data_IF_143121261443
#
_entry.id   IF_143121261443
#
_cell.length_a   1.000
_cell.length_b   1.000
_cell.length_c   1.000
_cell.angle_alpha   90.00
_cell.angle_beta   90.00
_cell.angle_gamma   90.00
#
_symmetry.space_group_name_H-M   'P 1'
#
loop_
_entity.id
_entity.type
_entity.pdbx_description
1 polymer ?
#
# COMPACT_ATOMS: atom_id res chain seq x y z
N UNK A 1 -0.42 -9.47 17.63
CA UNK A 1 0.41 -8.36 18.62
C UNK A 1 -0.24 -6.72 17.78
N UNK A 2 -0.15 -5.70 18.44
CA UNK A 2 -0.29 -4.70 17.83
C UNK A 2 0.67 -4.07 17.49
N UNK A 3 1.38 -3.43 16.26
CA UNK A 3 2.27 -2.52 15.71
C UNK A 3 2.30 -1.03 15.97
N UNK A 4 1.15 -0.39 16.41
CA UNK A 4 0.64 0.97 16.76
C UNK A 4 0.05 0.83 18.05
N UNK A 5 0.60 1.64 18.92
CA UNK A 5 0.12 2.11 20.57
C UNK A 5 -0.95 2.50 20.38
N UNK A 6 -1.03 3.74 19.16
CA UNK A 6 -2.17 4.57 19.28
C UNK A 6 -1.52 6.19 19.83
N UNK A 7 -0.22 6.17 20.52
CA UNK A 7 0.40 7.11 21.36
C UNK A 7 1.91 7.06 20.69
N UNK A 8 2.37 6.67 20.21
CA UNK A 8 3.99 6.97 20.30
C UNK A 8 4.09 6.29 18.57
N UNK A 9 5.48 6.39 17.91
CA UNK A 9 5.94 5.61 16.75
C UNK A 9 6.83 4.75 17.50
N UNK A 10 6.84 4.20 18.78
CA UNK A 10 7.92 3.09 19.22
C UNK A 10 7.86 1.82 18.00
N UNK A 11 8.78 1.26 17.98
CA UNK A 11 8.97 0.28 16.79
C UNK A 11 8.57 0.93 15.50
N UNK A 12 8.99 2.09 15.05
CA UNK A 12 9.07 2.63 13.64
C UNK A 12 9.98 3.00 13.29
N UNK A 13 10.98 3.17 12.15
CA UNK A 13 11.96 4.34 12.36
C UNK A 13 11.51 4.61 10.65
N UNK A 14 12.25 5.56 10.00
CA UNK A 14 11.78 6.25 8.50
C UNK A 14 13.39 5.20 7.84
N UNK A 15 13.20 4.92 6.26
CA UNK A 15 14.23 4.59 6.10
C UNK A 15 15.06 5.93 5.66
N UNK A 16 16.95 5.56 5.77
CA UNK A 16 17.78 6.15 5.68
C UNK A 16 18.33 6.58 4.64
N UNK A 17 18.49 6.09 3.71
CA UNK A 17 18.24 5.75 2.34
C UNK A 17 17.82 5.34 1.17
N UNK A 18 17.89 6.79 0.19
CA UNK A 18 16.76 6.67 -0.87
C UNK A 18 17.35 5.84 -1.97
N UNK A 19 16.27 5.22 -2.87
CA UNK A 19 16.18 4.48 -3.80
C UNK A 19 15.39 4.83 -4.95
N UNK A 20 13.95 4.40 -4.28
CA UNK A 20 12.78 4.66 -5.03
C UNK A 20 11.66 5.71 -4.33
N UNK A 21 11.90 5.89 -3.40
CA UNK A 21 11.01 6.81 -2.52
C UNK A 21 12.37 7.75 -1.53
N UNK A 22 11.52 9.24 -1.14
CA UNK A 22 12.45 9.90 -0.36
C UNK A 22 12.26 9.53 0.84
N UNK A 23 13.55 9.89 1.75
CA UNK A 23 13.89 9.94 3.17
C UNK A 23 13.16 10.92 4.29
N UNK A 24 12.08 11.62 3.29
CA UNK A 24 11.52 12.74 4.40
C UNK A 24 10.11 12.72 4.91
N UNK A 25 9.62 13.08 4.59
CA UNK A 25 8.21 13.20 4.87
C UNK A 25 7.92 13.27 6.84
N UNK A 26 6.79 14.11 7.19
CA UNK A 26 6.29 13.91 8.57
C UNK A 26 5.61 12.80 8.99
N UNK A 27 5.85 12.36 9.96
CA UNK A 27 5.46 10.99 10.64
C UNK A 27 5.00 11.41 11.96
N UNK A 28 3.53 11.30 12.55
CA UNK A 28 3.01 11.59 13.62
C UNK A 28 2.33 10.34 13.91
N UNK A 29 2.16 9.99 15.51
CA UNK A 29 0.88 9.71 16.59
C UNK A 29 -0.28 10.57 16.63
N UNK A 30 -1.08 10.93 15.88
CA UNK A 30 -2.02 12.37 17.00
C UNK A 30 -3.24 11.65 16.72
N UNK A 31 -4.42 11.73 17.83
CA UNK A 31 -5.35 11.61 18.11
C UNK A 31 -5.88 10.25 18.13
N UNK A 32 -5.01 8.98 18.38
CA UNK A 32 -4.83 7.72 17.92
C UNK A 32 -4.55 7.23 16.77
N UNK A 33 -4.19 7.85 16.15
CA UNK A 33 -4.01 7.79 14.52
C UNK A 33 -2.51 7.68 14.47
N UNK A 34 -1.67 7.15 13.54
CA UNK A 34 -0.52 7.49 12.97
C UNK A 34 -0.69 7.94 11.73
N UNK A 35 -0.15 9.04 11.10
CA UNK A 35 -0.18 10.14 10.11
C UNK A 35 0.65 10.13 9.44
N UNK A 36 0.93 10.62 8.19
CA UNK A 36 1.94 10.47 7.41
C UNK A 36 1.66 11.47 6.34
N UNK A 37 2.62 12.24 5.79
CA UNK A 37 2.40 13.51 4.87
C UNK A 37 3.78 14.19 4.29
N UNK A 38 3.51 14.74 3.03
CA UNK A 38 5.31 15.72 2.85
C UNK A 38 5.01 16.39 4.09
N UNK A 39 6.77 16.57 3.97
CA UNK A 39 7.53 17.76 4.86
C UNK A 39 8.52 18.64 4.04
N UNK A 40 7.87 19.90 3.43
CA UNK A 40 7.18 20.60 3.92
C UNK A 40 5.62 20.07 2.60
N UNK A 41 4.37 20.43 3.55
CA UNK A 41 3.25 20.28 2.54
C UNK A 41 3.17 20.67 1.41
N UNK A 42 3.32 19.56 0.53
CA UNK A 42 3.02 19.83 -0.96
C UNK A 42 4.88 20.06 -1.92
N UNK A 43 5.65 19.48 -1.21
CA UNK A 43 7.14 19.71 -1.52
C UNK A 43 7.51 18.46 -2.14
N UNK A 44 6.66 17.68 -2.31
CA UNK A 44 7.10 15.95 -3.11
C UNK A 44 8.19 15.46 -1.93
N UNK A 45 8.30 16.05 -0.76
CA UNK A 45 9.12 15.53 0.16
C UNK A 45 8.77 14.40 0.82
N UNK A 46 8.91 12.85 0.68
CA UNK A 46 7.93 11.80 1.03
C UNK A 46 9.47 11.45 1.47
N UNK A 47 8.57 9.99 1.77
CA UNK A 47 9.59 8.96 2.98
C UNK A 47 8.83 7.44 3.11
N UNK A 48 9.71 6.83 3.60
CA UNK A 48 9.09 5.50 4.27
C UNK A 48 9.35 5.35 5.51
N UNK A 49 8.14 4.67 6.35
CA UNK A 49 8.01 4.03 7.64
C UNK A 49 8.38 3.01 7.97
N UNK A 50 9.24 2.57 8.54
CA UNK A 50 9.21 0.91 8.38
C UNK A 50 8.81 0.14 9.95
N UNK A 51 8.70 -0.75 10.31
CA UNK A 51 8.72 -1.47 11.17
C UNK A 51 10.01 -2.05 11.78
N UNK A 52 10.54 -1.84 12.91
CA UNK A 52 11.74 -2.16 13.18
C UNK A 52 12.10 -4.12 13.64
N UNK A 53 10.59 -4.50 14.02
CA UNK A 53 10.19 -5.80 13.73
C UNK A 53 10.23 -6.24 12.41
N UNK A 54 10.62 -7.40 12.24
CA UNK A 54 10.65 -8.27 10.41
C UNK A 54 9.74 -9.15 10.95
N UNK A 55 8.87 -9.42 9.72
CA UNK A 55 8.14 -10.75 9.55
C UNK A 55 8.30 -11.60 8.27
N UNK A 56 8.13 -12.66 8.19
CA UNK A 56 7.78 -13.67 7.12
C UNK A 56 7.00 -14.11 6.80
N UNK A 57 6.16 -15.15 7.12
CA UNK A 57 4.79 -15.68 6.88
C UNK A 57 3.77 -14.91 7.90
N UNK A 58 2.59 -13.84 7.62
CA UNK A 58 2.06 -13.28 8.07
C UNK A 58 0.46 -13.33 7.79
N UNK A 59 -0.33 -12.33 8.64
CA UNK A 59 -1.44 -11.82 8.21
C UNK A 59 -1.76 -10.56 8.93
N UNK A 60 -1.75 -9.45 8.28
CA UNK A 60 -1.87 -8.46 9.03
C UNK A 60 -3.53 -7.63 8.37
N UNK A 61 -4.06 -6.88 9.54
CA UNK A 61 -5.05 -6.22 9.81
C UNK A 61 -4.64 -4.33 9.55
N UNK A 62 -5.05 -3.91 9.04
CA UNK A 62 -4.87 -2.06 9.39
C UNK A 62 -5.81 -1.40 8.61
N UNK A 63 -6.61 -0.68 9.59
CA UNK A 63 -7.17 0.54 9.40
C UNK A 63 -6.69 1.72 8.62
N UNK A 64 -7.28 2.02 7.16
CA UNK A 64 -6.75 3.49 6.58
C UNK A 64 -7.65 4.37 6.26
N UNK A 65 -7.44 5.41 6.39
CA UNK A 65 -8.23 6.40 6.10
C UNK A 65 -7.39 7.77 5.18
N UNK A 66 -7.42 7.44 3.38
CA UNK A 66 -6.86 8.76 3.09
C UNK A 66 -7.35 9.48 2.82
N UNK A 67 -6.74 10.94 2.65
CA UNK A 67 -7.18 11.97 1.61
C UNK A 67 -7.21 11.73 0.54
N UNK A 68 -7.99 12.17 -0.14
CA UNK A 68 -8.12 12.50 -1.72
C UNK A 68 -6.86 12.83 -2.49
N UNK A 69 -6.07 12.41 -3.68
CA UNK A 69 -5.14 12.53 -3.93
C UNK A 69 -3.99 12.32 -3.41
N UNK A 70 -3.88 11.43 -2.25
CA UNK A 70 -2.85 10.80 -1.73
C UNK A 70 -2.10 9.30 -3.01
N UNK A 71 -0.98 9.42 -2.79
CA UNK A 71 -0.88 8.23 -3.79
C UNK A 71 0.08 7.04 -2.62
N UNK A 72 0.00 6.15 -1.79
CA UNK A 72 0.54 5.50 -0.52
C UNK A 72 0.25 4.29 -1.22
N UNK A 73 1.13 3.42 0.19
CA UNK A 73 0.61 1.98 0.38
C UNK A 73 1.28 1.41 1.53
N UNK A 74 0.87 0.15 1.78
CA UNK A 74 1.44 -0.98 2.95
C UNK A 74 2.49 -1.35 2.31
N UNK A 75 3.80 -1.49 2.67
CA UNK A 75 4.93 -2.69 2.23
C UNK A 75 5.08 -3.82 2.65
N UNK A 76 5.08 -4.99 2.60
CA UNK A 76 5.47 -6.18 2.84
C UNK A 76 6.46 -6.65 2.78
N UNK A 77 7.18 -7.07 3.80
CA UNK A 77 8.49 -7.63 4.12
C UNK A 77 9.70 -6.65 2.95
N UNK A 78 9.14 -5.44 3.38
CA UNK A 78 10.50 -4.16 2.97
C UNK A 78 11.51 -4.02 3.52
N UNK A 79 12.95 -4.03 2.86
CA UNK A 79 14.38 -3.78 3.50
C UNK A 79 14.45 -2.33 3.90
N UNK A 80 15.38 -2.08 4.08
CA UNK A 80 15.69 -0.96 4.97
C UNK A 80 16.02 0.16 4.06
N UNK A 81 15.91 -0.40 2.54
CA UNK A 81 16.29 0.75 1.49
C UNK A 81 14.74 1.00 0.62
N UNK A 82 13.39 0.70 1.42
CA UNK A 82 12.05 0.72 0.80
C UNK A 82 12.15 -0.03 0.01
N UNK A 83 13.22 -0.82 -0.39
CA UNK A 83 11.98 -1.84 -1.75
C UNK A 83 11.70 -2.92 -0.87
N UNK A 84 10.26 -3.33 -1.71
CA UNK A 84 9.27 -4.03 -1.50
C UNK A 84 8.23 -4.28 -2.10
N UNK A 85 7.30 -5.45 -1.79
CA UNK A 85 6.09 -5.31 -2.74
C UNK A 85 5.00 -4.38 -2.03
N UNK A 86 4.53 -4.02 -2.77
CA UNK A 86 3.18 -2.77 -2.11
C UNK A 86 1.81 -3.46 -2.22
N UNK A 87 1.17 -3.22 -1.17
CA UNK A 87 -0.65 -3.09 -1.17
C UNK A 87 -0.79 -1.70 -1.57
N UNK A 88 -0.87 -1.43 -2.84
CA UNK A 88 -1.53 0.25 -3.03
C UNK A 88 -2.60 0.36 -2.34
N UNK A 89 -2.27 1.75 -1.81
CA UNK A 89 -3.58 2.97 -1.45
C UNK A 89 -3.29 3.63 -2.07
N UNK A 90 -3.61 3.95 -3.31
CA UNK A 90 -3.56 4.95 -4.51
C UNK A 90 -4.93 5.52 -4.70
N UNK A 91 -4.98 6.57 -3.80
CA UNK A 91 -6.64 6.90 -3.81
C UNK A 91 -6.44 8.46 -4.46
N UNK A 92 -6.30 8.48 -5.67
CA UNK A 92 -6.19 8.85 -6.69
C UNK A 92 -6.89 9.08 -7.90
N UNK A 93 -7.25 10.01 -8.74
CA UNK A 93 -7.40 9.56 -10.56
C UNK A 93 -6.46 8.59 -11.12
N UNK A 94 -6.79 7.64 -11.76
CA UNK A 94 -6.41 6.09 -12.29
C UNK A 94 -5.31 5.46 -11.11
N UNK A 95 -5.55 5.67 -9.91
CA UNK A 95 -5.50 4.94 -8.75
C UNK A 95 -5.83 3.72 -8.61
N UNK A 96 -5.28 3.03 -7.43
CA UNK A 96 -5.78 1.80 -7.12
C UNK A 96 -5.98 1.34 -5.63
N UNK A 97 -6.72 0.40 -4.95
CA UNK A 97 -6.25 0.20 -3.40
C UNK A 97 -6.72 -1.27 -3.54
N UNK A 98 -5.80 -1.81 -3.42
CA UNK A 98 -5.98 -3.13 -2.61
C UNK A 98 -5.21 -3.95 -3.50
N UNK A 99 -4.88 -4.00 -5.03
CA UNK A 99 -3.48 -4.17 -5.72
C UNK A 99 -2.53 -4.66 -5.50
N UNK A 100 -1.43 -4.86 -5.71
CA UNK A 100 -0.38 -5.30 -5.78
C UNK A 100 0.61 -4.58 -6.77
N UNK A 101 2.24 -3.67 -6.32
CA UNK A 101 2.65 -3.42 -7.26
C UNK A 101 4.35 -4.07 -6.90
N UNK A 102 5.34 -3.99 -7.61
CA UNK A 102 6.76 -4.28 -7.25
C UNK A 102 7.04 -2.82 -7.04
N UNK A 103 8.39 -2.95 -6.04
CA UNK A 103 9.35 -1.78 -5.93
C UNK A 103 10.71 -2.42 -5.35
N UNK A 104 10.95 -2.76 -6.73
CA UNK A 104 12.34 -3.49 -6.51
C UNK A 104 13.40 -2.54 -7.02
N UNK A 105 13.41 -2.60 -8.36
CA UNK A 105 14.78 -2.09 -9.43
C UNK A 105 14.36 -0.46 -8.79
N UNK A 106 15.66 0.35 -9.15
CA UNK A 106 15.05 1.58 -9.02
C UNK A 106 14.40 2.24 -10.22
N UNK A 107 13.36 3.38 -10.19
CA UNK A 107 13.00 4.22 -10.68
C UNK A 107 11.24 3.95 -11.12
N UNK A 108 10.57 2.65 -10.99
CA UNK A 108 9.73 2.04 -10.93
C UNK A 108 8.86 1.50 -10.47
N UNK A 109 7.70 1.05 -10.91
CA UNK A 109 6.93 -0.47 -10.34
C UNK A 109 7.49 -1.57 -11.06
N UNK A 110 7.98 -2.11 -10.77
CA UNK A 110 8.44 -3.53 -11.85
C UNK A 110 7.67 -4.41 -12.64
N UNK A 111 6.71 -4.74 -11.27
CA UNK A 111 5.38 -5.42 -11.53
C UNK A 111 3.83 -4.49 -11.02
N UNK A 112 3.16 -4.94 -11.73
CA UNK A 112 1.67 -4.57 -11.28
C UNK A 112 0.47 -5.32 -11.47
N UNK A 113 -0.40 -5.18 -10.36
CA UNK A 113 -1.33 -6.25 -10.97
C UNK A 113 -2.65 -5.85 -10.29
N UNK A 114 -3.10 -3.91 -10.91
CA UNK A 114 -4.32 -3.24 -11.04
C UNK A 114 -5.23 -4.20 -12.50
N UNK A 115 -6.24 -4.40 -12.01
CA UNK A 115 -7.22 -4.96 -13.08
C UNK A 115 -7.95 -4.29 -13.43
N UNK A 116 -8.40 -2.88 -12.86
CA UNK A 116 -9.00 -1.88 -12.83
C UNK A 116 -8.48 -0.26 -12.12
N UNK A 117 -8.48 0.76 -12.23
CA UNK A 117 -8.03 2.49 -12.22
C UNK A 117 -9.48 3.08 -11.27
N UNK A 118 -9.46 3.58 -10.23
CA UNK A 118 -10.67 4.72 -9.24
C UNK A 118 -10.26 5.99 -10.37
N UNK A 119 -11.73 6.64 -10.31
CA UNK A 119 -11.20 7.75 -10.81
C UNK A 119 -12.02 8.65 -9.77
N UNK A 120 -12.17 9.95 -8.96
CA UNK A 120 -13.01 10.53 -8.42
C UNK A 120 -14.22 11.34 -8.93
N UNK A 121 -15.58 11.47 -9.07
CA UNK A 121 -16.58 11.88 -8.68
C UNK A 121 -16.53 12.89 -7.92
N UNK A 122 -17.06 14.67 -8.51
CA UNK A 122 -17.03 15.36 -7.34
C UNK A 122 -18.77 16.02 -7.77
N UNK A 123 -19.27 17.09 -6.36
CA UNK A 123 -20.17 17.79 -6.71
C UNK A 123 -19.75 19.38 -7.21
N UNK A 124 -20.38 19.95 -7.00
CA UNK A 124 -20.55 21.45 -7.84
C UNK A 124 -19.29 21.90 -6.50
N UNK A 125 -19.15 21.79 -5.19
CA UNK A 125 -18.35 22.21 -4.16
C UNK A 125 -17.25 21.56 -4.43
N UNK A 126 -16.73 20.53 -4.84
CA UNK A 126 -15.18 19.95 -5.26
C UNK A 126 -15.34 18.63 -4.25
N UNK A 127 -16.31 18.19 -3.65
CA UNK A 127 -16.62 17.38 -2.47
C UNK A 127 -16.22 16.13 -3.52
N UNK A 128 -15.63 14.97 -2.97
CA UNK A 128 -15.93 13.74 -3.16
C UNK A 128 -17.11 12.72 -3.14
N UNK A 129 -17.76 12.82 -3.96
CA UNK A 129 -18.80 11.78 -3.60
C UNK A 129 -19.30 10.42 -4.40
N UNK A 130 -18.06 10.06 -4.85
CA UNK A 130 -17.79 8.66 -5.36
C UNK A 130 -16.83 8.22 -6.40
N UNK A 131 -17.12 7.37 -7.32
CA UNK A 131 -16.18 7.28 -7.99
C UNK A 131 -16.57 6.52 -9.73
N UNK A 132 -16.12 6.87 -10.53
CA UNK A 132 -15.46 5.98 -11.54
C UNK A 132 -14.75 5.22 -11.94
N UNK A 133 -14.85 4.33 -12.53
CA UNK A 133 -13.61 2.98 -12.39
C UNK A 133 -13.06 2.78 -13.99
N UNK A 134 -12.30 2.60 -14.53
CA UNK A 134 -11.66 2.17 -15.29
C UNK A 134 -10.98 1.00 -15.80
N UNK A 135 -11.47 0.43 -16.80
CA UNK A 135 -10.75 -1.22 -17.19
C UNK A 135 -9.11 -1.29 -17.19
N UNK A 136 -8.23 -1.97 -17.14
CA UNK A 136 -6.95 -2.36 -17.33
C UNK A 136 -6.65 -3.71 -17.62
N UNK A 137 -5.72 -4.47 -17.49
CA UNK A 137 -5.12 -6.05 -18.30
C UNK A 137 -5.97 -6.63 -17.41
N UNK A 138 -6.54 -7.68 -17.63
CA UNK A 138 -7.06 -9.03 -16.79
C UNK A 138 -6.55 -9.34 -15.97
N UNK A 139 -6.83 -9.90 -14.91
CA UNK A 139 -6.60 -11.14 -13.78
C UNK A 139 -4.97 -11.63 -14.62
N UNK A 140 -5.43 -12.64 -15.29
CA UNK A 140 -4.69 -13.56 -15.83
C UNK A 140 -3.64 -13.04 -16.81
N UNK A 141 -3.79 -11.76 -17.42
CA UNK A 141 -2.22 -11.09 -17.84
C UNK A 141 -1.76 -10.84 -17.14
N UNK A 142 -2.27 -10.03 -16.12
CA UNK A 142 -1.47 -9.02 -14.37
C UNK A 142 -1.11 -10.68 -13.57
N UNK A 143 -1.37 -11.84 -13.85
CA UNK A 143 -0.81 -12.81 -13.41
C UNK A 143 -1.16 -13.17 -11.66
N UNK A 144 -2.71 -12.75 -11.72
CA UNK A 144 -3.79 -13.04 -10.06
C UNK A 144 -4.00 -14.24 -10.64
N UNK A 145 -4.44 -15.06 -9.21
CA UNK A 145 -5.10 -15.88 -9.13
C UNK A 145 -6.75 -15.34 -9.01
N UNK A 146 -6.82 -14.30 -8.63
CA UNK A 146 -8.26 -13.74 -8.21
C UNK A 146 -7.98 -12.09 -8.16
N UNK A 147 -9.45 -11.48 -9.00
CA UNK A 147 -9.24 -10.23 -8.87
C UNK A 147 -10.65 -9.71 -8.58
N UNK A 148 -11.26 -8.71 -7.78
CA UNK A 148 -12.17 -8.44 -7.93
C UNK A 148 -12.85 -7.73 -8.97
N UNK A 149 -14.11 -7.31 -8.99
CA UNK A 149 -14.98 -6.60 -10.26
C UNK A 149 -14.39 -5.30 -9.41
N UNK A 150 -14.65 -4.00 -10.40
CA UNK A 150 -14.94 -2.94 -9.71
C UNK A 150 -16.26 -2.36 -8.92
N UNK A 151 -17.35 -2.69 -9.14
CA UNK A 151 -18.41 -3.05 -9.00
C UNK A 151 -18.29 -2.89 -7.16
N UNK A 152 -17.91 -4.57 -7.09
CA UNK A 152 -17.65 -4.70 -5.87
C UNK A 152 -16.34 -4.43 -4.72
N UNK A 153 -15.81 -3.77 -5.57
CA UNK A 153 -14.46 -2.74 -4.60
C UNK A 153 -15.11 -1.70 -4.12
N UNK A 154 -16.23 -0.71 -5.20
CA UNK A 154 -16.73 0.36 -5.11
C UNK A 154 -17.89 -0.06 -4.09
N UNK A 155 -18.56 -1.09 -3.69
CA UNK A 155 -19.58 -1.57 -2.34
C UNK A 155 -18.51 -1.65 -0.92
N UNK A 156 -17.27 -2.22 -1.22
CA UNK A 156 -16.66 -2.28 -0.03
C UNK A 156 -16.15 -1.41 0.02
N UNK A 157 -15.74 -0.29 -0.86
CA UNK A 157 -14.98 1.04 0.14
C UNK A 157 -15.86 2.07 0.44
N UNK A 158 -15.49 2.29 1.66
CA UNK A 158 -16.59 3.20 2.46
C UNK A 158 -15.85 4.91 2.61
N UNK A 159 -16.39 5.44 1.31
CA UNK A 159 -16.00 7.10 1.02
C UNK A 159 -16.08 7.41 2.69
N UNK A 160 -15.02 8.80 2.46
CA UNK A 160 -14.80 9.43 3.39
C UNK A 160 -14.50 8.71 4.79
N UNK A 161 -14.64 7.54 4.91
CA UNK A 161 -14.67 6.86 5.64
C UNK A 161 -13.76 5.53 6.77
N UNK A 162 -13.31 5.17 7.78
CA UNK A 162 -12.04 3.95 7.93
C UNK A 162 -12.51 2.81 7.00
N UNK A 163 -11.58 1.94 6.38
CA UNK A 163 -11.51 1.11 5.52
C UNK A 163 -10.42 0.41 6.25
N UNK A 164 -10.76 -1.25 6.49
CA UNK A 164 -10.06 -2.39 7.02
C UNK A 164 -9.44 -2.97 5.92
N UNK A 165 -7.91 -3.04 5.56
CA UNK A 165 -7.52 -3.76 4.83
C UNK A 165 -6.87 -4.92 5.41
N UNK A 166 -6.84 -6.03 5.04
CA UNK A 166 -6.34 -7.10 5.48
C UNK A 166 -5.69 -7.69 4.22
N UNK A 167 -4.24 -8.50 5.32
CA UNK A 167 -3.67 -9.18 3.85
C UNK A 167 -2.59 -10.13 4.53
N UNK A 168 -2.76 -11.19 3.60
CA UNK A 168 -1.73 -12.55 3.86
C UNK A 168 -0.87 -12.89 3.09
N UNK A 169 0.26 -12.93 3.64
CA UNK A 169 1.83 -13.05 2.97
C UNK A 169 1.57 -14.13 3.41
N UNK A 170 2.39 -15.76 2.42
CA UNK A 170 2.66 -17.05 2.80
C UNK A 170 3.98 -17.39 2.15
N UNK A 171 4.84 -18.30 2.33
CA UNK A 171 5.75 -18.95 1.70
C UNK A 171 6.84 -18.14 1.20
N UNK A 172 8.18 -18.52 0.48
CA UNK A 172 8.91 -18.27 -0.16
C UNK A 172 9.14 -17.22 -0.94
N UNK A 173 8.39 -17.77 -2.19
CA UNK A 173 7.62 -16.82 -3.13
C UNK A 173 6.34 -16.45 -2.53
N UNK A 174 6.10 -15.26 -2.30
CA UNK A 174 4.40 -15.23 -1.77
C UNK A 174 3.63 -15.72 -2.39
N UNK A 175 2.81 -16.35 -1.55
CA UNK A 175 1.15 -15.86 -1.98
C UNK A 175 0.70 -14.49 -1.29
N UNK A 176 0.36 -13.80 -1.70
CA UNK A 176 -0.25 -12.54 -1.15
C UNK A 176 -1.75 -12.26 -1.69
N UNK A 177 -2.65 -12.44 -0.57
CA UNK A 177 -4.47 -12.48 -0.69
C UNK A 177 -4.48 -10.97 0.07
N UNK A 178 -5.09 -10.28 -0.16
CA UNK A 178 -5.77 -9.08 0.27
C UNK A 178 -7.10 -8.70 0.42
N UNK A 179 -7.74 -8.19 1.29
CA UNK A 179 -9.06 -7.90 1.58
C UNK A 179 -9.31 -6.67 1.79
N UNK A 180 -10.32 -6.08 1.26
CA UNK A 180 -11.00 -4.61 1.70
C UNK A 180 -12.22 -4.66 2.25
N UNK A 181 -12.44 -4.35 3.65
CA UNK A 181 -13.97 -4.34 4.84
C UNK A 181 -14.31 -5.79 4.39
N UNK A 182 -13.62 -6.96 4.85
CA UNK A 182 -13.60 -8.64 4.10
C UNK A 182 -14.23 -9.07 2.58
N UNK A 183 -14.04 -8.10 1.61
CA UNK A 183 -13.99 -8.35 0.42
C UNK A 183 -12.79 -9.09 -0.27
N UNK A 184 -12.92 -10.14 -1.01
CA UNK A 184 -11.26 -10.56 -1.50
C UNK A 184 -11.01 -9.44 -2.39
N UNK A 185 -10.38 -8.77 -2.56
CA UNK A 185 -9.56 -8.05 -3.66
C UNK A 185 -8.73 -8.70 -4.36
N UNK A 186 -7.36 -9.13 -4.20
CA UNK A 186 -6.95 -9.50 -4.92
C UNK A 186 -6.09 -11.08 -4.16
N UNK A 187 -5.77 -12.05 -5.39
CA UNK A 187 -5.16 -12.89 -4.94
C UNK A 187 -3.76 -13.52 -5.77
N UNK A 188 -2.77 -13.13 -5.20
CA UNK A 188 -1.58 -13.02 -6.32
C UNK A 188 -0.42 -14.70 -5.54
N UNK A 189 -0.27 -15.89 -6.73
CA UNK A 189 0.66 -16.32 -6.32
C UNK A 189 1.90 -16.23 -6.72
N UNK A 190 2.99 -16.28 -6.15
CA UNK A 190 4.43 -16.03 -6.29
C UNK A 190 5.37 -16.90 -6.99
N UNK A 191 4.74 -18.15 -6.72
CA UNK A 191 5.18 -19.65 -7.28
C UNK A 191 4.63 -19.82 -8.57
N UNK A 192 3.60 -19.57 -9.00
CA UNK A 192 3.01 -19.53 -10.56
C UNK A 192 2.86 -18.67 -11.15
N UNK A 193 2.85 -17.62 -10.78
CA UNK A 193 2.82 -15.95 -11.45
C UNK A 193 2.98 -15.89 -12.98
N UNK A 194 2.23 -15.79 -13.71
CA UNK A 194 2.45 -15.91 -15.70
C UNK A 194 2.99 -14.48 -15.70
N UNK A 195 3.07 -13.29 -14.17
CA UNK A 195 3.28 -11.96 -14.67
C UNK A 195 5.02 -12.23 -15.40
N UNK A 196 5.04 -11.44 -16.80
CA UNK A 196 6.11 -11.28 -17.16
C UNK A 196 7.08 -10.40 -16.21
N UNK A 197 6.81 -9.69 -15.51
CA UNK A 197 7.57 -8.81 -14.76
C UNK A 197 7.95 -8.61 -13.38
N UNK A 198 7.30 -10.32 -13.06
CA UNK A 198 7.49 -10.65 -11.76
C UNK A 198 8.51 -11.52 -11.51
N UNK A 199 9.94 -11.13 -11.30
CA UNK A 199 11.16 -11.54 -11.40
C UNK A 199 11.29 -12.24 -10.10
N UNK A 200 10.72 -13.38 -9.49
CA UNK A 200 10.33 -13.89 -8.59
C UNK A 200 11.69 -14.94 -7.71
N UNK A 201 13.01 -15.05 -8.10
CA UNK A 201 14.33 -15.29 -7.88
C UNK A 201 15.14 -14.04 -7.59
N UNK A 202 14.77 -12.51 -8.58
CA UNK A 202 15.99 -11.57 -8.11
C UNK A 202 15.00 -10.79 -7.00
N UNK A 203 13.54 -11.06 -7.12
CA UNK A 203 12.58 -10.41 -5.67
C UNK A 203 12.80 -10.92 -4.39
N UNK A 204 12.97 -12.38 -4.23
CA UNK A 204 13.67 -13.13 -3.20
C UNK A 204 15.12 -12.73 -2.94
N UNK A 205 16.25 -12.48 -3.63
CA UNK A 205 17.33 -12.42 -3.14
C UNK A 205 17.44 -11.08 -2.89
N UNK A 206 16.84 -9.59 -3.33
CA UNK A 206 16.59 -8.35 -2.80
C UNK A 206 16.15 -8.59 -1.23
N UNK A 207 14.89 -8.72 -1.26
CA UNK A 207 13.84 -8.38 0.02
C UNK A 207 14.22 -9.85 0.89
N UNK A 208 14.44 -10.87 0.67
CA UNK A 208 14.44 -12.16 1.53
C UNK A 208 13.41 -12.75 1.63
N UNK A 209 13.20 -13.50 2.67
CA UNK A 209 11.83 -13.94 3.32
C UNK A 209 11.33 -13.40 4.22
N UNK A 210 11.81 -12.38 5.33
CA UNK A 210 11.30 -11.70 6.06
C UNK A 210 11.70 -10.17 5.98
N UNK A 211 11.33 -9.44 5.94
CA UNK A 211 11.40 -8.11 6.27
C UNK A 211 10.17 -7.10 6.86
N UNK A 212 10.44 -6.12 6.90
CA UNK A 212 10.00 -4.41 7.67
C UNK A 212 7.91 -4.88 7.12
N UNK A 213 7.36 -4.45 7.91
CA UNK A 213 5.93 -3.46 7.21
C UNK A 213 6.27 -2.23 7.48
N UNK A 214 5.81 -1.65 6.26
CA UNK A 214 6.44 -0.11 6.10
C UNK A 214 5.00 0.45 5.15
N UNK A 215 4.79 1.82 5.94
CA UNK A 215 4.39 3.13 5.26
C UNK A 215 4.75 3.72 4.53
N UNK A 216 3.89 4.46 3.21
CA UNK A 216 4.59 5.23 2.63
C UNK A 216 4.19 6.96 2.48
N UNK A 217 4.75 8.05 1.97
CA UNK A 217 4.15 9.05 2.06
C UNK A 217 4.86 8.85 0.73
N UNK A 218 4.19 9.32 -0.23
CA UNK A 218 4.66 9.61 -1.65
C UNK A 218 5.95 10.44 -2.30
N UNK A 219 6.65 10.40 -2.81
CA UNK A 219 7.23 12.22 -2.93
C UNK A 219 7.30 12.61 -4.06
N UNK A 220 6.12 12.97 -4.51
CA UNK A 220 5.61 13.62 -5.75
C UNK A 220 4.79 15.20 -5.38
N UNK A 221 5.15 15.67 -6.32
CA UNK A 221 4.79 17.61 -6.35
C UNK A 221 3.15 17.29 -6.76
N UNK A 222 2.46 16.06 -7.44
CA UNK A 222 0.92 16.08 -7.64
C UNK A 222 0.43 15.87 -6.47
N UNK A 223 1.41 15.35 -5.24
CA UNK A 223 0.25 15.34 -3.70
C UNK A 223 -0.60 16.44 -3.81
N UNK A 224 -2.11 16.85 -3.04
CA UNK A 224 -2.41 17.87 -2.87
C UNK A 224 -1.81 18.30 -1.63
N UNK A 225 -1.32 19.75 -1.23
CA UNK A 225 -0.72 20.19 -0.30
C UNK A 225 -1.90 19.56 0.76
N UNK A 226 -0.61 18.98 1.96
CA UNK A 226 -1.67 18.76 3.16
C UNK A 226 -2.34 17.52 3.46
N UNK A 227 -2.45 17.21 2.21
CA UNK A 227 -3.12 15.85 2.34
C UNK A 227 -2.17 14.09 2.54
N UNK A 228 -2.90 14.04 3.18
CA UNK A 228 -2.37 12.44 4.65
C UNK A 228 -2.94 11.24 4.42
N UNK A 229 -2.20 10.21 4.71
CA UNK A 229 -3.16 8.69 4.85
C UNK A 229 -3.14 8.93 6.52
N UNK A 230 -4.17 8.67 7.01
CA UNK A 230 -3.82 7.80 8.73
C UNK A 230 -4.23 6.73 8.41
N UNK A 231 -3.42 5.64 9.72
CA UNK A 231 -3.89 4.63 10.21
C UNK A 231 -4.34 4.48 11.40
N UNK A 232 -4.13 3.31 11.60
CA UNK A 232 -4.93 2.73 12.89
C UNK A 232 -4.97 1.47 12.65
N UNK A 233 -5.16 0.74 14.48
CA UNK A 233 -5.52 -0.61 14.76
C UNK A 233 -4.78 -1.76 13.51
N UNK A 234 -3.45 -1.29 13.67
CA UNK A 234 -2.18 -1.71 12.83
C UNK A 234 -1.85 -2.99 13.83
N UNK A 235 -2.42 -4.76 13.61
CA UNK A 235 -2.31 -5.62 14.24
C UNK A 235 -2.05 -6.86 12.97
N UNK A 236 -0.78 -7.32 13.73
CA UNK A 236 -0.43 -8.77 13.18
C UNK A 236 -0.11 -10.05 13.70
N UNK A 237 -0.37 -11.03 13.06
CA UNK A 237 0.09 -12.20 13.07
C UNK A 237 1.15 -13.52 12.65
N UNK A 238 2.00 -13.89 13.32
CA UNK A 238 2.94 -14.93 12.51
C UNK A 238 1.86 -15.96 12.09
N UNK A 239 1.90 -16.95 11.05
CA UNK A 239 1.12 -18.00 10.31
C UNK A 239 1.47 -18.99 9.98
#
# INVERSE_FOLDING_TARGET
MSLFDGETLTGWHTNRKRINHGTGGRWAAEEGTLTGEQDPPGSGNGGILLTDKKFGDFELLIDCKPDWGVDTGVFLRSNEMGQSIQLMVDYHDNGNVGHLAGLISKGASDFNTRTFEINGKFDSQRNLTGFTTGKRKSAEIVGLDHSCTPDAWMEAWKLNDWNTIRVRVKGKYPRITTWLNKFKVCDFDGRTSVNEKYKKEEILETLGAAGSIALQVYDSVYCPKGSKCRWKDIKIRDI
#
